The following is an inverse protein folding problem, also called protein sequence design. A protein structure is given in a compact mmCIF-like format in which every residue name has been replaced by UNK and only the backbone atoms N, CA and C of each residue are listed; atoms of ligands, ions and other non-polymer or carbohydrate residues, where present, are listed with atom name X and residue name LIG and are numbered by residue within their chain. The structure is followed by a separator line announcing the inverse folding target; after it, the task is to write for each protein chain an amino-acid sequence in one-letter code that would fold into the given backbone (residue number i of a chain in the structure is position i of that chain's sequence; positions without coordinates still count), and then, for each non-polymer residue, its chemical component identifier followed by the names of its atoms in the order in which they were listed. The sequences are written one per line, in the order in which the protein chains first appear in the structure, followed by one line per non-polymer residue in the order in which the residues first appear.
data_IF_313653521056
#
_entry.id   IF_313653521056
#
_cell.length_a   1.000
_cell.length_b   1.000
_cell.length_c   1.000
_cell.angle_alpha   90.00
_cell.angle_beta   90.00
_cell.angle_gamma   90.00
#
_symmetry.space_group_name_H-M   'P 1'
#
loop_
_entity.id
_entity.type
_entity.pdbx_description
1 polymer ?
#
# COMPACT_ATOMS: atom_id res chain seq x y z
N UNK A 1 0.47 31.02 13.03
CA UNK A 1 0.28 31.39 11.94
C UNK A 1 -0.98 31.15 11.27
N UNK A 2 -1.57 31.83 10.75
CA UNK A 2 -2.83 31.77 9.36
C UNK A 2 -2.62 30.62 8.83
N UNK A 3 -3.85 29.80 8.87
CA UNK A 3 -3.89 28.70 8.09
C UNK A 3 -4.11 29.23 6.49
N UNK A 4 -3.38 28.28 5.55
CA UNK A 4 -3.69 28.51 4.55
C UNK A 4 -4.49 27.46 3.99
N UNK A 5 -5.61 27.91 3.31
CA UNK A 5 -7.15 27.55 2.25
C UNK A 5 -7.14 27.03 1.24
N UNK A 6 -7.73 26.27 0.31
CA UNK A 6 -7.39 26.17 -1.23
C UNK A 6 -8.36 27.55 -1.51
N UNK A 7 -9.46 27.48 -0.62
CA UNK A 7 -9.91 28.58 -1.36
C UNK A 7 -9.82 30.14 -1.04
N UNK A 8 -8.72 29.99 -0.47
CA UNK A 8 -8.17 31.92 -0.15
C UNK A 8 -7.14 31.46 -1.56
N UNK A 9 -6.34 30.96 -1.92
CA UNK A 9 -5.21 30.98 -2.57
C UNK A 9 -5.27 30.70 -4.33
N UNK A 10 -6.40 30.09 -4.91
CA UNK A 10 -6.65 29.01 -6.32
C UNK A 10 -7.63 30.11 -6.86
N UNK A 11 -7.09 31.19 -7.24
CA UNK A 11 -7.84 32.19 -7.95
C UNK A 11 -7.51 32.85 -8.70
N UNK A 12 -7.73 33.57 -9.84
CA UNK A 12 -7.25 34.05 -11.18
C UNK A 12 -7.45 35.37 -11.14
N UNK A 13 -6.62 36.40 -11.59
CA UNK A 13 -7.42 37.64 -12.22
C UNK A 13 -7.92 37.73 -13.10
N UNK A 14 -7.61 37.37 -14.16
CA UNK A 14 -8.41 37.28 -15.34
C UNK A 14 -9.98 36.15 -15.49
N UNK A 15 -10.70 36.75 -15.52
CA UNK A 15 -12.60 36.54 -15.37
C UNK A 15 -12.43 35.63 -15.77
N UNK A 16 -11.97 35.25 -17.22
CA UNK A 16 -12.45 33.60 -17.49
C UNK A 16 -11.60 32.49 -17.39
N UNK A 17 -10.25 32.72 -16.61
CA UNK A 17 -9.14 31.77 -16.74
C UNK A 17 -9.59 30.79 -15.39
N UNK A 18 -9.41 29.19 -15.48
CA UNK A 18 -9.55 28.47 -14.99
C UNK A 18 -8.36 27.79 -13.91
N UNK A 19 -7.40 28.45 -14.35
CA UNK A 19 -5.91 27.64 -13.82
C UNK A 19 -5.73 27.58 -12.35
N UNK A 20 -6.44 28.22 -11.69
CA UNK A 20 -6.64 27.90 -10.03
C UNK A 20 -7.51 26.48 -9.77
N UNK A 21 -8.64 26.13 -10.58
CA UNK A 21 -9.08 25.36 -10.54
C UNK A 21 -8.52 23.88 -11.17
N UNK A 22 -8.21 24.40 -12.44
CA UNK A 22 -7.18 23.35 -12.97
C UNK A 22 -6.13 22.91 -12.38
N UNK A 23 -5.23 23.65 -11.41
CA UNK A 23 -4.31 22.87 -10.96
C UNK A 23 -4.73 22.27 -9.72
N UNK A 24 -5.48 22.46 -8.90
CA UNK A 24 -6.82 21.53 -8.15
C UNK A 24 -6.95 20.27 -8.26
N UNK A 25 -7.68 20.11 -9.48
CA UNK A 25 -7.85 19.02 -10.17
C UNK A 25 -7.05 17.95 -10.72
N UNK A 26 -5.80 18.64 -11.56
CA UNK A 26 -4.41 17.74 -11.50
C UNK A 26 -4.05 17.49 -10.19
N UNK A 27 -3.92 17.80 -9.01
CA UNK A 27 -3.05 17.63 -7.92
C UNK A 27 -3.87 16.52 -7.31
N UNK A 28 -6.01 16.83 -7.30
CA UNK A 28 -6.26 15.55 -6.90
C UNK A 28 -6.13 14.28 -8.05
N UNK A 29 -6.17 13.92 -9.06
CA UNK A 29 -6.04 12.97 -10.22
C UNK A 29 -4.62 12.55 -9.81
N UNK A 30 -3.48 13.36 -9.70
CA UNK A 30 -2.31 12.95 -8.82
C UNK A 30 -2.30 12.33 -7.71
N UNK A 31 -2.80 12.28 -6.75
CA UNK A 31 -3.05 12.02 -5.86
C UNK A 31 -3.52 10.70 -5.87
N UNK A 32 -4.59 10.59 -6.74
CA UNK A 32 -5.78 9.46 -6.73
C UNK A 32 -4.41 8.45 -7.53
N UNK A 33 -3.57 8.52 -8.47
CA UNK A 33 -2.62 7.78 -9.65
C UNK A 33 -1.76 7.08 -8.18
N UNK A 34 -1.47 8.03 -7.05
CA UNK A 34 -0.53 7.74 -6.01
C UNK A 34 -1.13 6.44 -5.32
N UNK A 35 -2.48 6.69 -4.76
CA UNK A 35 -3.38 5.60 -4.37
C UNK A 35 -3.43 4.32 -5.31
N UNK A 36 -3.43 4.57 -6.38
CA UNK A 36 -3.24 2.94 -7.55
C UNK A 36 -2.01 2.52 -7.48
N UNK A 37 -1.07 3.30 -7.55
CA UNK A 37 0.71 2.76 -7.03
C UNK A 37 1.00 1.90 -5.82
N UNK A 38 0.55 2.33 -4.77
CA UNK A 38 0.72 2.06 -3.79
C UNK A 38 -0.34 0.82 -3.47
N UNK A 39 -1.82 0.57 -4.24
CA UNK A 39 -2.28 -0.71 -4.02
C UNK A 39 -1.46 -1.41 -4.77
N UNK A 40 -0.86 -1.42 -6.27
CA UNK A 40 -0.81 -2.10 -7.01
C UNK A 40 0.87 -2.61 -6.02
N UNK A 41 1.12 -1.84 -5.36
CA UNK A 41 2.77 -2.05 -4.57
C UNK A 41 2.07 -3.46 -3.47
N UNK A 42 1.30 -3.09 -2.78
CA UNK A 42 0.68 -4.23 -1.58
C UNK A 42 0.46 -4.99 -2.13
N UNK A 43 -0.68 -5.19 -3.21
CA UNK A 43 -0.84 -6.27 -4.26
C UNK A 43 0.59 -7.19 -4.69
N UNK A 44 1.01 -6.63 -4.99
CA UNK A 44 2.36 -7.39 -5.77
C UNK A 44 3.30 -7.68 -4.21
N UNK A 45 2.91 -7.25 -3.07
CA UNK A 45 3.58 -7.46 -1.98
C UNK A 45 3.03 -9.24 -1.22
N UNK A 46 1.67 -8.85 -1.33
CA UNK A 46 0.61 -9.95 -0.98
C UNK A 46 1.34 -11.34 -1.79
N UNK A 47 1.37 -11.30 -3.16
CA UNK A 47 1.96 -11.89 -4.18
C UNK A 47 2.63 -12.97 -3.84
N UNK A 48 4.23 -12.23 -3.01
CA UNK A 48 5.10 -12.65 -2.77
C UNK A 48 4.81 -13.24 -1.29
N UNK A 49 4.32 -13.14 -0.39
CA UNK A 49 4.37 -13.73 0.74
C UNK A 49 3.72 -14.66 0.59
N UNK A 50 2.06 -14.77 -0.13
CA UNK A 50 1.09 -16.02 -0.33
C UNK A 50 1.94 -17.20 -1.11
N UNK A 51 3.38 -16.88 -2.12
CA UNK A 51 4.39 -17.69 -2.56
C UNK A 51 5.27 -18.66 -1.55
N UNK A 52 5.34 -17.30 -0.66
CA UNK A 52 6.86 -17.51 0.39
C UNK A 52 5.67 -18.46 1.02
N UNK A 53 4.63 -18.68 1.86
CA UNK A 53 3.93 -18.87 2.41
C UNK A 53 3.82 -20.77 1.78
N UNK A 54 3.44 -20.70 1.04
CA UNK A 54 2.86 -22.16 0.12
C UNK A 54 4.11 -23.00 -0.26
N UNK A 55 5.45 -22.22 -0.70
CA UNK A 55 6.34 -23.27 -0.30
C UNK A 55 7.18 -23.43 0.60
N UNK A 56 6.40 -22.66 1.69
CA UNK A 56 6.73 -23.66 3.30
C UNK A 56 5.97 -24.59 3.31
N UNK A 57 4.45 -24.66 3.40
CA UNK A 57 3.72 -25.73 3.69
C UNK A 57 4.14 -26.99 2.21
N UNK A 58 4.47 -26.51 1.73
CA UNK A 58 4.91 -27.63 0.57
C UNK A 58 6.33 -28.52 1.34
N UNK A 59 7.23 -27.19 1.73
CA UNK A 59 8.58 -27.85 2.42
C UNK A 59 8.06 -29.12 3.72
N UNK A 60 7.20 -28.38 4.35
CA UNK A 60 6.86 -28.97 5.34
C UNK A 60 6.12 -30.69 5.68
N UNK A 61 5.98 -30.57 4.37
CA UNK A 61 5.51 -32.27 3.78
C UNK A 61 6.46 -33.06 3.29
N UNK A 62 7.54 -32.53 2.83
CA UNK A 62 8.79 -33.44 2.34
C UNK A 62 8.98 -34.64 4.06
N UNK A 63 9.73 -35.73 3.21
CA UNK A 63 10.43 -36.38 4.50
C UNK A 63 12.00 -36.07 4.91
N UNK A 64 11.88 -35.68 6.69
CA UNK A 64 12.59 -35.45 7.08
C UNK A 64 12.95 -35.75 8.42
N UNK A 65 14.22 -36.74 8.55
CA UNK A 65 13.95 -37.55 9.54
C UNK A 65 13.45 -38.56 9.61
N UNK A 66 12.72 -39.46 8.90
CA UNK A 66 12.17 -40.56 8.76
C UNK A 66 12.99 -41.91 9.29
N UNK A 67 14.12 -41.72 9.57
CA UNK A 67 14.73 -43.25 10.17
C UNK A 67 15.27 -42.64 11.56
N UNK A 68 15.02 -41.60 11.95
CA UNK A 68 15.23 -40.71 13.50
C UNK A 68 14.01 -41.57 14.34
N UNK A 69 14.83 -41.92 15.37
CA UNK A 69 14.40 -42.70 16.19
C UNK A 69 13.86 -41.68 17.65
N UNK A 70 12.94 -42.14 18.48
CA UNK A 70 12.49 -41.85 19.99
C UNK A 70 12.35 -40.28 20.12
N UNK A 71 13.41 -39.35 20.74
CA UNK A 71 13.69 -37.86 21.12
C UNK A 71 13.91 -37.39 20.36
N UNK A 72 14.68 -37.54 19.38
CA UNK A 72 15.43 -36.68 18.02
C UNK A 72 14.24 -36.74 16.82
N UNK A 73 13.69 -37.88 17.12
CA UNK A 73 11.99 -38.24 15.84
C UNK A 73 11.24 -36.97 16.41
N UNK A 74 10.97 -36.93 17.43
CA UNK A 74 9.90 -35.90 18.07
C UNK A 74 10.29 -34.74 17.62
N UNK A 75 11.71 -34.43 17.98
CA UNK A 75 11.91 -32.87 17.59
C UNK A 75 12.18 -32.78 16.47
N UNK A 76 12.51 -33.52 15.25
CA UNK A 76 12.30 -33.19 13.89
C UNK A 76 10.87 -33.06 13.51
N UNK A 77 10.01 -33.76 14.19
CA UNK A 77 8.18 -33.83 14.22
C UNK A 77 8.03 -32.16 14.55
N UNK A 78 7.94 -31.29 15.62
CA UNK A 78 8.16 -30.35 15.70
C UNK A 78 8.82 -29.52 14.85
N UNK A 79 9.63 -29.60 14.71
CA UNK A 79 10.42 -28.56 13.76
C UNK A 79 9.51 -28.00 12.37
N UNK A 80 9.10 -29.79 11.57
CA UNK A 80 8.53 -29.39 10.32
C UNK A 80 7.23 -28.42 10.75
N UNK A 81 6.34 -29.02 11.55
CA UNK A 81 5.17 -28.51 12.00
C UNK A 81 5.17 -26.81 12.22
N UNK A 82 6.49 -26.59 13.10
CA UNK A 82 6.58 -24.87 12.98
C UNK A 82 6.97 -24.84 11.42
N UNK A 83 7.85 -25.81 10.58
CA UNK A 83 7.68 -24.53 9.40
C UNK A 83 7.09 -24.69 8.87
N UNK A 84 5.44 -25.37 9.04
CA UNK A 84 4.31 -25.77 8.35
C UNK A 84 3.55 -24.36 8.95
N UNK A 85 3.48 -23.96 10.36
CA UNK A 85 2.78 -22.72 10.84
C UNK A 85 3.25 -21.80 10.55
N UNK A 86 4.61 -21.35 10.19
CA UNK A 86 4.98 -19.98 9.79
C UNK A 86 4.67 -20.07 8.72
N UNK A 87 4.59 -21.16 7.56
CA UNK A 87 4.16 -20.96 6.30
C UNK A 87 2.41 -20.46 6.29
N UNK A 88 1.85 -21.12 7.06
CA UNK A 88 0.24 -20.77 6.97
C UNK A 88 0.38 -19.35 7.37
N UNK A 89 1.26 -18.28 8.49
CA UNK A 89 1.37 -17.17 8.76
C UNK A 89 1.20 -16.60 8.04
N UNK A 90 2.58 -16.72 6.65
CA UNK A 90 2.47 -15.97 5.73
C UNK A 90 1.60 -16.10 4.38
N UNK A 91 1.06 -17.12 4.73
CA UNK A 91 -0.30 -17.09 3.99
C UNK A 91 -1.36 -16.37 4.20
N UNK A 92 -1.75 -16.35 5.52
CA UNK A 92 -2.45 -15.53 6.32
C UNK A 92 -2.23 -13.91 5.96
N UNK A 93 -1.31 -13.27 6.38
CA UNK A 93 -0.54 -11.93 6.05
C UNK A 93 -0.47 -11.84 4.65
N UNK A 94 -0.59 -12.57 3.32
CA UNK A 94 -0.92 -12.07 2.16
C UNK A 94 -2.50 -12.08 2.16
N UNK A 95 -3.20 -12.39 2.35
CA UNK A 95 -4.68 -12.55 2.69
C UNK A 95 -5.36 -10.85 3.32
N UNK A 96 -4.28 -10.92 4.23
CA UNK A 96 -4.74 -9.68 4.53
C UNK A 96 -3.85 -7.91 4.74
N UNK A 97 -2.81 -8.36 3.30
CA UNK A 97 -2.59 -7.16 3.06
C UNK A 97 -3.89 -7.05 1.39
N UNK A 98 -3.97 -8.18 0.89
CA UNK A 98 -5.04 -8.02 -0.39
C UNK A 98 -6.42 -7.39 0.01
N UNK A 99 -7.04 -7.64 1.72
CA UNK A 99 -7.85 -6.74 1.91
C UNK A 99 -7.68 -5.47 2.29
N UNK A 100 -6.50 -5.04 2.93
CA UNK A 100 -5.85 -3.68 2.69
C UNK A 100 -5.81 -2.54 1.58
N UNK A 101 -5.25 -3.38 0.36
CA UNK A 101 -5.25 -3.51 -0.91
C UNK A 101 -6.99 -2.63 -1.58
N UNK A 102 -7.62 -3.44 -0.75
CA UNK A 102 -8.75 -3.41 -1.26
C UNK A 102 -9.79 -2.10 -0.90
N UNK A 103 -9.48 -2.17 0.40
CA UNK A 103 -9.39 -0.80 1.13
C UNK A 103 -9.11 0.38 0.67
N UNK A 104 -8.36 0.53 0.03
CA UNK A 104 -7.81 1.78 -0.53
C UNK A 104 -8.11 1.81 -1.91
N UNK A 105 -8.40 0.81 -3.11
CA UNK A 105 -9.48 0.80 -3.87
C UNK A 105 -10.39 1.49 -4.01
N UNK A 106 -11.17 0.63 -2.90
CA UNK A 106 -12.41 1.30 -2.54
C UNK A 106 -12.70 2.89 -2.22
N UNK A 107 -11.62 3.45 -1.24
CA UNK A 107 -11.60 4.56 -1.07
C UNK A 107 -11.11 5.69 -2.11
N UNK A 108 -10.62 4.55 -3.11
CA UNK A 108 -9.87 5.48 -4.57
C UNK A 108 -11.22 5.93 -5.35
N UNK A 109 -11.96 4.80 -5.52
CA UNK A 109 -12.73 5.12 -6.45
C UNK A 109 -13.99 6.47 -5.37
N UNK A 110 -14.65 5.84 -4.92
CA UNK A 110 -15.88 6.68 -3.95
C UNK A 110 -14.83 8.32 -4.23
N UNK A 111 -13.61 8.64 -3.99
CA UNK A 111 -13.35 9.69 -3.97
C UNK A 111 -13.34 10.62 -5.69
N UNK A 112 -12.88 9.67 -6.48
CA UNK A 112 -13.35 10.08 -7.70
C UNK A 112 -14.09 9.98 -8.09
N UNK A 113 -15.67 9.20 -7.54
CA UNK A 113 -17.17 9.54 -7.77
C UNK A 113 -17.30 10.96 -7.33
N UNK A 114 -16.96 11.05 -6.04
CA UNK A 114 -17.33 12.43 -5.48
C UNK A 114 -16.97 13.58 -6.48
N UNK A 115 -15.79 13.80 -6.55
CA UNK A 115 -14.63 14.57 -7.37
C UNK A 115 -15.65 14.88 -8.82
N UNK A 116 -15.83 13.89 -9.34
CA UNK A 116 -16.95 14.12 -10.75
C UNK A 116 -17.74 14.31 -10.67
N UNK A 117 -18.70 14.16 -9.93
CA UNK A 117 -19.88 15.13 -9.41
C UNK A 117 -19.65 16.47 -9.23
N UNK A 118 -18.66 17.19 -8.59
CA UNK A 118 -18.08 18.50 -8.34
C UNK A 118 -17.71 18.91 -10.28
N UNK A 119 -16.62 18.21 -10.56
CA UNK A 119 -16.21 18.60 -12.22
C UNK A 119 -17.53 18.79 -13.17
N UNK A 120 -18.48 17.98 -12.97
CA UNK A 120 -19.60 17.91 -13.65
C UNK A 120 -20.12 19.52 -13.67
N UNK A 121 -20.32 19.66 -12.45
CA UNK A 121 -21.66 21.10 -12.33
C UNK A 121 -20.49 22.02 -12.53
N UNK A 122 -19.14 22.28 -11.67
CA UNK A 122 -18.19 23.51 -12.46
C UNK A 122 -18.29 23.40 -13.53
N UNK A 123 -17.79 22.46 -14.75
CA UNK A 123 -17.79 22.59 -15.71
C UNK A 123 -19.23 23.41 -16.79
N UNK A 124 -20.42 23.21 -16.62
CA UNK A 124 -21.87 24.02 -16.56
C UNK A 124 -21.67 25.26 -15.91
N UNK A 125 -21.42 25.82 -15.05
CA UNK A 125 -20.98 27.06 -14.27
C UNK A 125 -19.58 27.69 -15.13
N UNK A 126 -19.12 26.95 -15.15
CA UNK A 126 -17.84 27.82 -16.66
C UNK A 126 -18.81 27.86 -17.70
N UNK A 127 -18.86 27.03 -18.62
CA UNK A 127 -20.02 27.34 -19.92
C UNK A 127 -20.99 28.59 -19.54
N UNK A 128 -21.52 28.51 -19.19
CA UNK A 128 -22.43 29.74 -18.35
C UNK A 128 -21.78 31.23 -18.02
N UNK A 129 -20.95 31.26 -17.50
CA UNK A 129 -19.87 32.19 -17.07
C UNK A 129 -19.38 32.67 -18.54
N UNK A 130 -18.62 32.20 -18.97
CA UNK A 130 -17.84 32.40 -20.50
C UNK A 130 -19.06 32.70 -20.96
N UNK A 131 -20.40 32.26 -21.42
CA UNK A 131 -21.31 32.50 -22.64
C UNK A 131 -21.82 33.94 -21.87
N UNK A 132 -22.46 34.26 -20.96
CA UNK A 132 -22.41 35.67 -20.48
C UNK A 132 -21.35 36.46 -20.63
N UNK A 133 -20.42 36.46 -20.25
CA UNK A 133 -19.44 37.55 -20.37
C UNK A 133 -18.95 37.99 -21.80
N UNK A 134 -19.07 37.32 -22.62
CA UNK A 134 -19.17 36.93 -24.45
C UNK A 134 -20.37 38.01 -24.41
N UNK A 135 -21.49 37.79 -24.30
CA UNK A 135 -22.74 38.73 -24.78
C UNK A 135 -22.72 40.36 -23.50
N UNK A 136 -22.31 40.09 -22.27
CA UNK A 136 -21.95 41.12 -22.29
C UNK A 136 -21.33 41.91 -22.59
N UNK A 137 -19.70 41.51 -23.01
CA UNK A 137 -18.67 42.25 -23.99
C UNK A 137 -19.35 42.60 -25.09
N UNK A 138 -20.16 41.61 -26.04
CA UNK A 138 -20.91 42.26 -27.35
C UNK A 138 -21.97 43.62 -26.85
N UNK A 139 -22.72 43.72 -26.05
CA UNK A 139 -23.58 44.45 -25.90
C UNK A 139 -22.84 45.84 -25.47
N UNK A 140 -21.55 45.81 -24.23
CA UNK A 140 -20.75 46.98 -24.38
C UNK A 140 -20.30 47.78 -25.66
N UNK A 141 -20.02 46.35 -26.51
CA UNK A 141 -19.20 47.39 -27.81
C UNK A 141 -20.10 47.80 -29.00
N UNK A 142 -21.43 47.07 -28.46
CA UNK A 142 -22.75 47.97 -29.74
C UNK A 142 -23.26 48.87 -29.09
N UNK A 143 -23.25 49.26 -27.48
CA UNK A 143 -23.30 50.39 -26.97
C UNK A 143 -22.83 51.32 -27.44
N UNK A 144 -21.30 51.65 -27.04
CA UNK A 144 -20.11 52.37 -27.39
C UNK A 144 -20.52 52.48 -28.60
N UNK A 145 -20.56 52.01 -30.00
CA UNK A 145 -21.21 52.31 -31.31
C UNK A 145 -22.16 53.16 -31.23
N UNK A 146 -22.83 52.89 -30.42
CA UNK A 146 -24.29 53.55 -30.70
C UNK A 146 -24.34 55.04 -30.02
N UNK A 147 -23.76 55.25 -28.86
CA UNK A 147 -23.11 56.31 -28.23
C UNK A 147 -21.92 57.19 -29.27
N UNK A 148 -21.63 56.59 -29.69
CA UNK A 148 -20.19 57.07 -31.13
C UNK A 148 -21.43 58.16 -32.24
N UNK A 149 -22.42 57.06 -32.57
CA UNK A 149 -23.12 57.51 -33.67
C UNK A 149 -24.23 58.31 -33.49
N UNK A 150 -24.66 58.23 -31.99
CA UNK A 150 -25.32 59.58 -31.21
C UNK A 150 -24.51 60.38 -31.32
N UNK A 151 -23.21 60.63 -30.98
CA UNK A 151 -22.22 61.84 -30.86
C UNK A 151 -22.11 62.92 -32.04
N UNK A 152 -21.70 62.01 -33.79
CA UNK A 152 -21.78 62.07 -34.79
C UNK A 152 -22.84 62.81 -35.10
N UNK A 153 -24.12 62.09 -35.00
CA UNK A 153 -25.45 62.92 -34.99
C UNK A 153 -25.97 64.25 -35.06
N UNK A 154 -25.33 64.42 -33.68
CA UNK A 154 -25.50 65.60 -32.66
C UNK A 154 -24.72 66.51 -33.12
N UNK A 155 -23.43 66.52 -33.57
CA UNK A 155 -22.36 67.35 -33.56
C UNK A 155 -22.75 67.58 -35.45
N UNK A 156 -23.19 66.94 -36.22
CA UNK A 156 -23.84 67.41 -37.63
C UNK A 156 -24.65 67.93 -37.58
N UNK A 157 -25.76 67.85 -36.97
CA UNK A 157 -27.22 68.69 -36.27
C UNK A 157 -26.64 69.86 -35.90
N UNK A 158 -25.65 70.09 -34.80
CA UNK A 158 -24.89 71.41 -34.59
C UNK A 158 -24.35 72.16 -35.92
N UNK A 159 -23.59 71.85 -36.27
CA UNK A 159 -22.75 72.24 -38.07
C UNK A 159 -23.50 72.70 -39.27
N UNK A 160 -24.85 72.04 -38.81
CA UNK A 160 -25.96 72.80 -40.47
C UNK A 160 -27.14 73.20 -39.51
N UNK A 161 -26.75 73.95 -37.86
CA UNK A 161 -28.04 74.82 -37.54
C UNK A 161 -28.20 75.79 -38.13
N UNK A 162 -27.84 76.49 -38.84
CA UNK A 162 -27.79 77.67 -39.61
C UNK A 162 -28.26 78.03 -41.11
N UNK A 163 -29.00 76.20 -41.17
CA UNK A 163 -29.15 76.26 -42.97
C UNK A 163 -30.27 76.59 -43.13
N UNK A 164 -30.57 76.93 -44.14
CA UNK A 164 -32.00 77.67 -44.58
C UNK A 164 -32.60 76.42 -45.43
N UNK A 165 -32.37 75.55 -45.43
CA UNK A 165 -32.78 74.31 -45.75
C UNK A 165 -33.58 73.71 -44.84
N UNK A 166 -35.17 74.04 -44.59
CA UNK A 166 -36.24 73.21 -43.32
C UNK A 166 -36.18 71.84 -44.07
N UNK A 167 -36.13 71.21 -45.12
CA UNK A 167 -36.30 69.90 -44.81
C UNK A 167 -35.02 69.14 -44.93
N UNK A 168 -33.77 69.86 -44.97
CA UNK A 168 -32.65 69.08 -44.46
C UNK A 168 -31.92 69.25 -42.98
N UNK A 169 -32.90 70.24 -42.24
CA UNK A 169 -32.36 70.63 -40.72
C UNK A 169 -33.70 69.60 -40.17
N UNK A 170 -35.01 69.03 -40.69
CA UNK A 170 -36.22 68.31 -40.34
C UNK A 170 -35.49 66.65 -40.25
N UNK A 171 -34.69 66.38 -41.42
CA UNK A 171 -33.99 65.01 -41.48
C UNK A 171 -32.54 65.13 -40.52
N UNK A 172 -32.33 65.96 -40.28
CA UNK A 172 -30.89 66.10 -39.31
C UNK A 172 -31.52 66.01 -37.76
N UNK A 173 -32.57 66.59 -37.34
CA UNK A 173 -33.06 66.34 -36.02
C UNK A 173 -33.76 64.97 -35.93
N UNK A 174 -34.16 64.21 -37.19
CA UNK A 174 -34.99 63.02 -37.03
C UNK A 174 -33.74 61.88 -36.87
N UNK A 175 -32.79 62.11 -37.64
CA UNK A 175 -31.63 61.54 -37.57
C UNK A 175 -31.03 61.11 -36.42
N UNK A 176 -30.53 62.69 -35.39
CA UNK A 176 -30.48 62.85 -34.09
C UNK A 176 -31.23 62.36 -33.14
N UNK A 177 -32.72 62.30 -33.33
CA UNK A 177 -33.28 61.64 -31.93
C UNK A 177 -33.31 59.98 -32.70
N UNK A 178 -33.16 59.43 -34.18
CA UNK A 178 -33.27 58.11 -33.82
C UNK A 178 -31.75 57.90 -33.45
N UNK A 179 -30.77 57.96 -33.83
CA UNK A 179 -29.54 57.78 -33.08
C UNK A 179 -29.59 57.37 -31.35
N UNK A 180 -30.04 59.06 -30.73
CA UNK A 180 -30.29 58.87 -29.67
C UNK A 180 -31.56 57.64 -29.12
N UNK A 181 -32.18 57.31 -29.45
CA UNK A 181 -32.94 56.11 -29.12
C UNK A 181 -32.79 54.93 -29.35
N UNK A 182 -31.72 54.74 -30.22
CA UNK A 182 -30.75 53.37 -30.29
C UNK A 182 -29.69 53.18 -29.02
N UNK A 183 -28.96 54.38 -29.06
CA UNK A 183 -28.49 54.97 -28.13
C UNK A 183 -28.63 54.01 -26.70
N UNK A 184 -29.79 54.72 -26.20
CA UNK A 184 -30.88 54.68 -24.99
C UNK A 184 -31.14 53.37 -24.83
N UNK A 185 -31.61 52.27 -25.96
CA UNK A 185 -31.75 51.05 -25.77
C UNK A 185 -30.92 50.50 -26.34
N UNK A 186 -29.64 50.56 -26.85
CA UNK A 186 -28.45 50.08 -26.57
C UNK A 186 -27.87 49.74 -24.87
N UNK A 187 -28.00 51.08 -24.29
CA UNK A 187 -27.43 51.38 -23.13
C UNK A 187 -28.49 50.38 -22.00
N UNK A 188 -29.86 50.14 -22.11
CA UNK A 188 -30.58 49.12 -21.46
C UNK A 188 -30.59 47.94 -21.61
N UNK A 189 -29.78 47.54 -23.03
CA UNK A 189 -29.44 46.12 -23.21
C UNK A 189 -28.26 45.76 -22.44
N UNK A 190 -27.35 46.77 -22.57
CA UNK A 190 -25.89 46.41 -21.82
C UNK A 190 -26.12 46.01 -20.28
N UNK A 191 -26.74 47.08 -19.77
CA UNK A 191 -27.17 47.36 -18.34
C UNK A 191 -28.01 46.03 -17.74
N UNK A 192 -28.84 45.13 -18.34
CA UNK A 192 -29.85 44.50 -18.28
C UNK A 192 -28.55 42.94 -18.27
N UNK A 193 -27.54 43.17 -19.47
CA UNK A 193 -26.18 42.00 -19.57
C UNK A 193 -25.21 41.74 -18.14
N UNK A 194 -24.92 43.77 -17.64
CA UNK A 194 -24.12 43.44 -16.96
C UNK A 194 -24.28 42.93 -15.89
N UNK A 195 -26.19 43.22 -14.87
CA UNK A 195 -26.72 42.90 -14.15
C UNK A 195 -27.03 41.22 -13.96
N UNK A 196 -27.12 40.66 -14.80
CA UNK A 196 -26.83 39.22 -15.91
C UNK A 196 -25.35 38.48 -15.33
N UNK A 197 -24.53 39.41 -15.64
CA UNK A 197 -23.39 38.71 -15.73
C UNK A 197 -22.52 38.90 -14.51
N UNK A 198 -23.52 39.83 -13.40
CA UNK A 198 -23.16 39.87 -11.82
C UNK A 198 -23.74 38.67 -11.39
N UNK A 199 -24.88 38.57 -11.46
CA UNK A 199 -25.61 36.82 -11.20
C UNK A 199 -24.80 36.03 -10.89
N UNK A 200 -24.20 35.47 -12.35
CA UNK A 200 -23.72 34.40 -12.96
C UNK A 200 -22.20 34.39 -11.58
N UNK A 201 -21.60 35.50 -11.98
CA UNK A 201 -20.32 35.83 -11.31
C UNK A 201 -20.47 35.30 -9.77
N UNK A 202 -21.49 35.58 -9.02
CA UNK A 202 -21.84 35.27 -8.07
C UNK A 202 -22.16 34.02 -7.33
N UNK A 203 -23.09 33.72 -8.22
CA UNK A 203 -23.12 32.21 -8.25
C UNK A 203 -21.79 30.86 -8.41
N UNK A 204 -21.02 31.43 -9.53
CA UNK A 204 -19.92 30.78 -9.91
C UNK A 204 -18.81 30.92 -8.71
N UNK A 205 -18.55 32.13 -8.10
CA UNK A 205 -17.69 32.30 -7.15
C UNK A 205 -18.41 31.61 -5.83
N UNK A 206 -19.48 31.88 -5.27
CA UNK A 206 -19.76 30.44 -4.55
C UNK A 206 -19.50 29.22 -4.41
N UNK A 207 -19.61 28.64 -5.66
CA UNK A 207 -19.57 27.41 -5.95
C UNK A 207 -17.90 27.05 -6.01
N UNK A 208 -16.98 28.02 -6.55
CA UNK A 208 -16.16 27.86 -6.51
C UNK A 208 -14.93 27.57 -5.03
N UNK A 209 -15.26 28.52 -3.96
CA UNK A 209 -15.35 28.64 -2.82
C UNK A 209 -15.60 26.91 -2.06
N UNK A 210 -16.97 26.74 -2.39
CA UNK A 210 -17.57 25.17 -1.77
C UNK A 210 -16.68 23.81 -2.72
N UNK A 211 -16.29 24.01 -3.46
CA UNK A 211 -15.78 23.28 -4.69
C UNK A 211 -14.37 22.83 -4.28
N UNK A 212 -13.58 24.32 -3.83
CA UNK A 212 -12.53 24.56 -2.97
C UNK A 212 -11.88 23.74 -2.06
N UNK A 213 -13.32 23.91 -0.56
CA UNK A 213 -13.64 23.23 0.31
C UNK A 213 -13.57 21.39 0.51
N UNK A 214 -14.50 21.12 -0.61
CA UNK A 214 -14.69 19.71 -0.53
C UNK A 214 -13.23 19.24 -0.95
N UNK A 215 -12.24 19.77 -2.21
CA UNK A 215 -11.11 19.57 -2.62
C UNK A 215 -10.41 19.46 -1.53
N UNK A 216 -10.24 20.43 -0.46
CA UNK A 216 -9.34 20.27 0.19
C UNK A 216 -9.90 19.09 1.67
N UNK A 217 -10.68 19.07 1.60
CA UNK A 217 -11.20 17.84 2.28
C UNK A 217 -10.95 16.41 2.01
N UNK A 218 -11.31 16.14 0.88
CA UNK A 218 -10.57 14.87 0.03
C UNK A 218 -9.06 14.88 -0.07
N UNK A 219 -8.22 15.89 0.28
CA UNK A 219 -6.84 15.77 -0.02
C UNK A 219 -6.57 15.35 1.55
N UNK A 220 -7.09 16.38 2.55
CA UNK A 220 -6.81 15.80 4.12
C UNK A 220 -7.38 14.39 4.48
N UNK A 221 -8.48 14.11 3.60
CA UNK A 221 -8.53 12.55 3.96
C UNK A 221 -7.88 11.64 3.16
N UNK A 222 -7.04 11.86 1.98
CA UNK A 222 -6.52 11.24 1.51
C UNK A 222 -4.84 10.85 2.07
N UNK A 223 -4.40 11.85 2.61
CA UNK A 223 -3.19 12.21 3.18
C UNK A 223 -3.44 11.07 4.69
N UNK A 224 -4.23 11.65 5.12
CA UNK A 224 -4.37 10.55 6.24
C UNK A 224 -4.89 8.73 6.08
N UNK A 225 -5.68 8.96 4.89
CA UNK A 225 -5.92 7.47 4.94
C UNK A 225 -4.65 6.98 4.30
N UNK A 226 -3.70 7.57 3.19
CA UNK A 226 -2.46 6.76 2.97
C UNK A 226 -1.19 6.37 4.20
N UNK A 227 -1.43 7.70 5.26
CA UNK A 227 -0.88 7.44 6.36
C UNK A 227 -0.74 6.19 7.39
N UNK A 228 -2.28 5.93 7.58
CA UNK A 228 -2.62 5.01 8.51
C UNK A 228 -2.81 3.51 7.66
N UNK A 229 -2.88 3.28 6.38
CA UNK A 229 -2.71 2.27 5.73
C UNK A 229 -1.00 1.97 5.39
N UNK A 230 0.02 2.38 4.91
CA UNK A 230 1.30 2.49 5.80
C UNK A 230 1.73 1.59 6.91
N UNK A 231 1.71 2.81 7.67
CA UNK A 231 1.12 2.18 9.34
C UNK A 231 0.52 1.01 9.26
N UNK A 232 -0.34 -0.01 9.24
CA UNK A 232 -1.00 -0.68 9.47
C UNK A 232 -0.13 -2.20 8.81
N UNK A 233 0.45 -1.47 7.13
CA UNK A 233 0.80 -2.62 6.60
C UNK A 233 2.35 -2.95 7.42
N UNK A 234 3.08 -1.57 7.95
CA UNK A 234 4.72 -1.57 8.31
C UNK A 234 4.23 -2.62 9.94
N UNK A 235 2.87 -2.42 11.01
CA UNK A 235 2.78 -3.71 12.06
C UNK A 235 2.44 -4.45 11.51
N UNK A 236 1.80 -4.98 10.73
CA UNK A 236 1.81 -6.06 10.47
C UNK A 236 3.00 -7.41 9.86
N UNK A 237 3.72 -6.21 9.06
CA UNK A 237 4.96 -7.42 9.03
C UNK A 237 6.19 -7.05 10.71
N UNK A 238 5.70 -6.53 11.50
CA UNK A 238 6.53 -6.85 12.70
C UNK A 238 6.08 -7.76 12.81
N UNK A 239 4.46 -7.76 13.34
CA UNK A 239 3.91 -9.04 13.46
C UNK A 239 4.18 -10.17 13.55
N UNK A 240 4.51 -10.09 12.02
CA UNK A 240 4.94 -11.52 11.38
C UNK A 240 6.36 -12.31 11.81
N UNK A 241 7.30 -10.74 11.76
CA UNK A 241 8.44 -11.55 12.68
C UNK A 241 8.24 -12.04 13.96
N UNK A 242 7.71 -11.41 15.07
CA UNK A 242 7.43 -11.81 15.97
C UNK A 242 7.03 -13.28 16.14
N UNK A 243 5.80 -13.31 15.37
CA UNK A 243 5.07 -14.46 15.00
C UNK A 243 5.96 -15.90 15.11
N UNK A 244 7.19 -15.21 14.23
CA UNK A 244 7.91 -16.35 13.34
C UNK A 244 8.93 -16.84 14.54
N UNK A 245 9.16 -15.70 15.29
CA UNK A 245 10.20 -15.60 16.31
C UNK A 245 9.88 -16.70 17.59
N UNK A 246 8.38 -16.47 18.17
CA UNK A 246 7.93 -17.64 18.79
C UNK A 246 7.70 -19.11 18.12
N UNK A 247 7.41 -19.40 17.12
CA UNK A 247 7.45 -20.87 16.37
C UNK A 247 8.91 -21.22 15.90
N UNK A 248 10.05 -20.43 16.05
CA UNK A 248 11.08 -21.00 16.26
C UNK A 248 11.67 -21.18 17.82
N UNK A 249 11.42 -20.32 18.44
CA UNK A 249 11.35 -20.63 19.99
C UNK A 249 10.41 -22.18 20.46
N UNK A 250 9.98 -22.26 20.12
CA UNK A 250 9.11 -23.96 20.67
C UNK A 250 9.90 -24.67 19.59
N UNK A 251 10.51 -24.69 18.45
CA UNK A 251 11.30 -25.90 17.83
C UNK A 251 12.69 -26.15 18.85
N UNK A 252 13.34 -24.73 19.85
CA UNK A 252 14.57 -24.50 20.61
C UNK A 252 14.35 -25.48 21.81
N UNK A 253 12.93 -25.56 21.91
CA UNK A 253 12.51 -25.86 23.42
C UNK A 253 12.22 -27.42 23.14
N UNK A 254 11.68 -28.08 22.15
CA UNK A 254 11.49 -29.11 21.73
C UNK A 254 13.32 -29.57 21.08
N UNK A 255 13.80 -29.17 20.97
CA UNK A 255 15.32 -29.96 20.91
C UNK A 255 16.74 -30.04 22.12
N UNK A 256 16.31 -28.61 23.28
CA UNK A 256 16.17 -28.64 24.57
C UNK A 256 15.91 -30.48 25.54
N UNK A 257 14.42 -30.93 24.62
CA UNK A 257 13.87 -32.36 25.75
C UNK A 257 14.47 -33.43 24.87
N UNK A 258 15.65 -33.39 23.59
CA UNK A 258 16.39 -34.46 23.10
C UNK A 258 17.36 -35.19 24.19
N UNK A 259 17.62 -36.21 24.30
CA UNK A 259 17.90 -37.10 25.13
C UNK A 259 19.36 -38.51 24.40
N UNK A 260 20.28 -38.20 23.87
CA UNK A 260 21.15 -39.21 23.18
C UNK A 260 20.92 -40.30 23.84
N UNK A 261 21.09 -40.97 25.16
CA UNK A 261 21.48 -41.53 25.89
C UNK A 261 19.45 -42.52 25.30
N UNK A 262 18.50 -41.91 26.01
CA UNK A 262 17.32 -42.36 25.33
C UNK A 262 17.11 -43.01 24.17
N UNK A 263 17.85 -42.07 23.21
CA UNK A 263 17.47 -42.59 21.84
C UNK A 263 18.49 -43.85 21.54
N UNK A 264 19.96 -44.24 21.88
CA UNK A 264 20.52 -45.37 22.12
C UNK A 264 20.17 -46.19 22.64
N UNK A 265 19.36 -45.59 24.07
CA UNK A 265 18.26 -47.30 24.66
C UNK A 265 17.30 -47.82 23.61
N UNK A 266 16.29 -46.65 23.28
CA UNK A 266 15.73 -47.48 22.48
C UNK A 266 16.07 -47.92 21.14
N UNK A 267 17.01 -47.60 20.46
CA UNK A 267 17.34 -48.52 19.34
C UNK A 267 18.03 -49.72 19.71
N UNK A 268 18.51 -49.72 21.05
CA UNK A 268 19.40 -51.11 21.57
C UNK A 268 18.05 -51.70 22.09
N UNK A 269 17.01 -51.59 22.43
CA UNK A 269 16.08 -52.56 22.50
C UNK A 269 15.30 -52.80 21.71
N UNK A 270 15.35 -52.00 20.18
CA UNK A 270 14.35 -52.12 19.41
C UNK A 270 14.78 -52.81 18.51
N UNK A 271 16.48 -53.32 18.37
CA UNK A 271 17.36 -53.94 17.59
C UNK A 271 18.09 -54.98 17.60
N UNK A 272 18.18 -54.99 19.16
CA UNK A 272 19.15 -56.35 20.15
C UNK A 272 19.43 -57.73 19.20
N UNK A 273 19.96 -58.22 19.27
CA UNK A 273 20.23 -59.57 18.38
C UNK A 273 20.89 -60.71 19.25
N UNK A 274 21.44 -60.49 20.20
CA UNK A 274 22.07 -61.35 21.44
C UNK A 274 22.71 -60.48 22.05
N UNK A 275 22.92 -60.83 23.96
CA UNK A 275 23.42 -60.46 24.74
C UNK A 275 24.69 -61.11 25.00
N UNK A 276 25.02 -62.55 24.52
CA UNK A 276 26.32 -63.17 24.66
C UNK A 276 27.28 -63.51 23.18
N UNK A 277 28.64 -62.87 23.37
CA UNK A 277 28.98 -63.20 22.07
C UNK A 277 29.36 -64.92 21.66
N UNK A 278 29.35 -65.11 20.59
CA UNK A 278 29.61 -65.94 19.86
C UNK A 278 30.79 -66.96 21.03
N UNK A 279 30.63 -68.66 21.65
CA UNK A 279 31.23 -69.53 22.05
C UNK A 279 32.92 -69.34 20.91
N UNK A 280 33.82 -69.64 21.71
CA UNK A 280 34.84 -70.13 21.38
C UNK A 280 34.95 -71.38 20.43
N UNK A 281 35.33 -71.22 19.10
CA UNK A 281 35.51 -72.72 18.47
C UNK A 281 36.32 -73.84 19.36
N UNK A 282 36.04 -74.55 20.07
CA UNK A 282 36.94 -75.62 20.67
C UNK A 282 37.34 -76.76 19.23
N UNK A 283 38.56 -77.12 19.66
CA UNK A 283 39.71 -78.33 18.60
C UNK A 283 38.91 -79.33 18.79
N UNK A 284 37.62 -79.93 18.04
CA UNK A 284 37.15 -81.35 18.06
C UNK A 284 38.17 -82.23 16.88
N UNK A 285 38.74 -83.25 17.66
CA UNK A 285 39.62 -84.14 17.45
C UNK A 285 38.82 -84.94 16.86
N UNK A 286 38.85 -85.70 15.46
CA UNK A 286 38.14 -86.20 14.56
C UNK A 286 37.76 -87.79 14.93
N UNK A 287 39.23 -88.87 16.18
CA UNK A 287 39.47 -89.80 16.72
C UNK A 287 38.76 -89.61 18.11
N UNK A 288 38.36 -88.47 18.85
CA UNK A 288 37.99 -88.01 20.61
C UNK A 288 36.04 -88.85 20.25
N UNK A 289 35.70 -89.01 19.22
CA UNK A 289 34.27 -89.80 19.52
C UNK A 289 33.66 -90.87 19.94
N UNK A 290 34.83 -91.37 21.46
CA UNK A 290 34.61 -92.64 22.01
C UNK A 290 34.46 -92.11 23.48
N UNK A 291 33.42 -91.21 24.72
CA UNK A 291 33.06 -91.62 25.98
C UNK A 291 33.54 -90.67 26.57
N UNK A 292 33.04 -90.52 27.77
CA UNK A 292 33.13 -89.27 29.00
C UNK A 292 33.94 -89.70 30.41
N UNK A 293 34.57 -88.68 30.55
CA UNK A 293 34.51 -88.33 32.04
C UNK A 293 34.87 -87.17 32.88
N UNK A 294 34.32 -86.62 33.54
CA UNK A 294 35.01 -85.61 34.46
C UNK A 294 36.42 -85.44 35.16
N UNK A 295 36.95 -84.38 34.51
CA UNK A 295 38.07 -83.86 35.28
C UNK A 295 38.00 -82.49 35.51
N UNK A 296 37.20 -81.92 36.52
CA UNK A 296 37.55 -80.27 36.84
C UNK A 296 39.41 -80.60 36.95
N UNK A 297 40.07 -79.39 36.07
CA UNK A 297 41.44 -78.95 36.86
C UNK A 297 41.84 -77.41 36.26
N UNK A 298 41.37 -76.85 37.57
CA UNK A 298 42.02 -75.03 37.71
C UNK A 298 42.85 -74.71 36.82
N UNK A 299 42.97 -74.07 35.43
CA UNK A 299 44.27 -73.40 35.22
C UNK A 299 44.02 -72.14 35.55
N UNK A 300 45.35 -71.68 36.18
CA UNK A 300 45.70 -70.55 36.44
C UNK A 300 46.41 -69.81 35.43
N UNK A 301 45.60 -68.36 35.01
CA UNK A 301 45.62 -67.68 33.99
C UNK A 301 47.05 -66.86 34.34
N UNK A 302 47.83 -66.66 33.98
CA UNK A 302 48.99 -65.51 34.08
C UNK A 302 49.17 -64.40 33.69
N UNK A 303 49.11 -63.52 35.26
CA UNK A 303 48.97 -62.40 35.14
C UNK A 303 49.56 -61.72 33.59
N UNK A 304 48.64 -61.05 32.88
CA UNK A 304 49.00 -60.14 32.18
C UNK A 304 49.14 -58.69 32.99
N UNK A 305 50.62 -57.94 33.27
CA UNK A 305 50.09 -56.54 33.53
C UNK A 305 49.19 -55.62 32.32
N UNK A 306 48.61 -54.45 32.73
CA UNK A 306 48.03 -53.95 32.26
C UNK A 306 48.86 -53.01 30.57
N UNK A 307 47.68 -53.10 29.82
CA UNK A 307 48.44 -52.41 28.45
C UNK A 307 48.13 -51.02 29.00
N UNK A 308 48.87 -50.15 28.25
CA UNK A 308 48.67 -48.31 28.94
C UNK A 308 47.37 -47.89 28.04
N UNK A 309 46.58 -47.54 28.35
CA UNK A 309 45.26 -46.69 28.49
C UNK A 309 45.66 -45.82 27.10
N UNK A 310 45.03 -45.93 25.79
CA UNK A 310 44.54 -44.72 24.89
C UNK A 310 44.80 -43.67 25.26
N UNK A 311 45.06 -42.45 25.32
CA UNK A 311 44.97 -41.34 25.86
C UNK A 311 43.91 -41.25 24.29
N UNK A 312 42.58 -41.38 24.80
CA UNK A 312 41.43 -40.62 23.73
C UNK A 312 40.56 -39.83 25.27
N UNK A 313 41.21 -38.66 25.20
CA UNK A 313 39.95 -37.58 25.76
C UNK A 313 38.89 -37.79 24.53
N UNK A 314 37.82 -37.77 25.41
CA UNK A 314 36.80 -37.51 24.71
C UNK A 314 36.48 -36.24 24.93
N UNK A 315 37.23 -35.29 23.63
CA UNK A 315 36.44 -34.09 23.54
C UNK A 315 34.98 -34.56 23.14
N UNK A 316 34.50 -34.21 24.45
CA UNK A 316 33.13 -33.98 24.68
C UNK A 316 33.03 -33.23 23.69
N UNK A 317 31.99 -33.28 22.55
CA UNK A 317 31.39 -32.38 21.33
C UNK A 317 31.05 -31.12 22.19
N UNK A 318 31.69 -29.83 22.15
CA UNK A 318 31.51 -28.31 22.85
C UNK A 318 30.07 -28.57 21.73
N UNK A 319 28.70 -28.92 21.87
CA UNK A 319 27.66 -28.54 21.88
C UNK A 319 27.49 -27.73 22.91
N UNK A 320 27.51 -26.33 22.16
CA UNK A 320 27.08 -25.05 22.93
C UNK A 320 25.47 -25.56 23.19
N UNK A 321 25.22 -25.48 24.69
CA UNK A 321 24.24 -24.97 25.41
C UNK A 321 23.94 -23.61 25.57
N UNK A 322 22.93 -23.50 25.69
CA UNK A 322 22.19 -22.06 25.97
C UNK A 322 22.88 -20.77 26.85
N UNK A 323 23.72 -21.06 27.67
CA UNK A 323 25.08 -20.95 28.74
C UNK A 323 26.28 -20.40 27.64
N UNK A 324 26.23 -21.24 26.45
CA UNK A 324 27.86 -20.51 25.79
C UNK A 324 27.54 -19.27 24.97
N UNK A 325 28.57 -18.06 25.68
CA UNK A 325 28.33 -16.59 25.67
C UNK A 325 28.67 -16.18 23.69
N UNK A 326 28.28 -17.34 23.09
CA UNK A 326 28.74 -17.37 21.48
C UNK A 326 26.95 -17.72 20.90
N UNK A 327 26.20 -18.38 21.89
CA UNK A 327 24.94 -18.93 20.84
C UNK A 327 23.87 -17.78 20.53
N UNK A 328 24.22 -16.63 20.85
CA UNK A 328 23.18 -15.11 20.94
C UNK A 328 23.75 -14.51 20.67
N UNK A 329 24.40 -14.19 19.94
CA UNK A 329 24.73 -12.16 19.34
C UNK A 329 24.30 -11.96 17.43
N UNK A 330 23.50 -12.13 17.89
CA UNK A 330 22.85 -10.69 16.88
C UNK A 330 23.34 -9.45 17.78
N UNK A 331 24.08 -8.77 17.53
CA UNK A 331 24.68 -7.79 17.68
C UNK A 331 23.64 -6.22 16.95
N UNK A 332 22.99 -6.05 17.70
CA UNK A 332 22.53 -5.04 16.89
C UNK A 332 23.28 -3.56 17.21
#
# INVERSE_FOLDING_TARGET
MKESHFKDNFWSTDFNSTAGYDNLIQHLNDGKKTCKEIEDFIKARATIEEKYGKELINLSRKVCGQTELNTMKRALDVFKQQIENIGQAHAHLAQSLREEAKRLEDFRERQKDSRKKVEQFMESLYKQKTSQYKKTMESKKTYEQKCREKEEAEQNLNRNANTSNVKQQEKLQTKSQQTKAAADDADKVYQQNVTLMEKVRDEWQKEHIKSCEHFETQEVERIHNLRNIIWTHVNQLSQQCVTSDEFYEEVRKSLEQCSVQKDIEYFIDLRRTGETPPAPIPYENFYNGQRPNASRSQVQCGRRGPLPSPSTTPSDGVYSTAEDPSYSLVRY
#
